data_IF_513858685159
#
_entry.id   IF_513858685159
#
_cell.length_a   1.000
_cell.length_b   1.000
_cell.length_c   1.000
_cell.angle_alpha   90.00
_cell.angle_beta   90.00
_cell.angle_gamma   90.00
#
_symmetry.space_group_name_H-M   'P 1'
#
loop_
_entity.id
_entity.type
_entity.pdbx_description
1 polymer ?
#
# COMPACT_ATOMS: atom_id res chain seq x y z
N UNK A 1 0.51 -15.06 -4.49
CA UNK A 1 -1.14 -15.93 -3.99
C UNK A 1 -1.61 -16.86 -5.37
N UNK A 2 -1.78 -15.35 -6.42
CA UNK A 2 -2.01 -16.22 -7.77
C UNK A 2 -1.63 -16.86 -8.61
N UNK A 3 -0.62 -16.87 -8.59
CA UNK A 3 0.49 -18.08 -9.11
C UNK A 3 0.77 -19.48 -7.94
N UNK A 4 0.29 -19.08 -7.36
CA UNK A 4 0.48 -20.64 -6.11
C UNK A 4 -1.13 -21.27 -5.85
N UNK A 5 -1.97 -20.22 -6.28
CA UNK A 5 -3.39 -20.80 -6.04
C UNK A 5 -3.85 -21.62 -7.78
N UNK A 6 -2.97 -20.89 -9.04
CA UNK A 6 -2.56 -21.49 -10.27
C UNK A 6 -2.05 -22.56 -10.08
N UNK A 7 -1.27 -23.10 -9.49
CA UNK A 7 -0.44 -23.86 -9.42
C UNK A 7 -1.16 -25.27 -8.94
N UNK A 8 -1.93 -25.03 -7.72
CA UNK A 8 -2.91 -26.18 -7.23
C UNK A 8 -3.93 -25.93 -7.95
N UNK A 9 -4.14 -26.08 -9.05
CA UNK A 9 -5.08 -26.02 -9.98
C UNK A 9 -6.55 -25.19 -9.77
N UNK A 10 -6.58 -23.65 -8.98
CA UNK A 10 -7.27 -23.21 -8.45
C UNK A 10 -7.68 -21.71 -9.53
N UNK A 11 -8.49 -21.46 -10.07
CA UNK A 11 -9.18 -20.69 -10.62
C UNK A 11 -9.08 -19.53 -9.55
N UNK A 12 -8.46 -18.16 -10.45
CA UNK A 12 -8.42 -17.17 -9.40
C UNK A 12 -8.73 -15.92 -9.97
N UNK A 13 -9.62 -15.22 -9.80
CA UNK A 13 -9.30 -13.32 -10.15
C UNK A 13 -8.88 -12.50 -9.12
N UNK A 14 -8.15 -11.95 -9.42
CA UNK A 14 -7.58 -10.51 -8.80
C UNK A 14 -7.88 -9.35 -8.39
N UNK A 15 -9.00 -8.65 -7.50
CA UNK A 15 -9.85 -7.83 -7.90
C UNK A 15 -9.61 -6.42 -6.73
N UNK A 16 -8.93 -5.54 -7.36
CA UNK A 16 -8.24 -4.24 -6.57
C UNK A 16 -9.27 -3.79 -6.48
N UNK A 17 -9.25 -3.36 -4.85
CA UNK A 17 -10.45 -2.25 -3.86
C UNK A 17 -10.00 -1.26 -3.90
N UNK A 18 -9.37 -1.00 -4.27
CA UNK A 18 -8.02 1.08 -4.25
C UNK A 18 -7.55 0.87 -5.35
N UNK A 19 -8.04 1.94 -6.41
CA UNK A 19 -7.14 2.42 -7.15
C UNK A 19 -6.46 3.65 -6.82
N UNK A 20 -5.14 3.84 -7.29
CA UNK A 20 -4.34 4.96 -6.95
C UNK A 20 -4.42 6.08 -8.14
N UNK A 21 -4.93 7.51 -7.70
CA UNK A 21 -5.28 8.31 -8.97
C UNK A 21 -3.79 9.00 -8.61
N UNK A 22 -3.17 9.79 -9.78
CA UNK A 22 -1.83 10.49 -9.38
C UNK A 22 -2.97 11.86 -9.53
N UNK A 23 -2.26 13.00 -8.75
CA UNK A 23 -2.85 14.14 -8.54
C UNK A 23 -1.82 15.01 -8.63
N UNK A 24 -2.26 16.01 -9.54
CA UNK A 24 -1.61 17.41 -10.58
C UNK A 24 -0.91 18.24 -9.50
N UNK A 25 0.09 18.65 -9.42
CA UNK A 25 0.42 19.69 -8.30
C UNK A 25 0.12 20.80 -8.90
N UNK A 26 -0.34 21.47 -6.99
CA UNK A 26 -1.45 22.51 -7.30
C UNK A 26 0.03 23.58 -7.59
N UNK A 27 1.26 23.90 -7.66
CA UNK A 27 1.46 24.80 -8.09
C UNK A 27 2.81 24.27 -8.95
N UNK A 28 3.90 25.39 -9.57
CA UNK A 28 5.00 24.37 -10.54
C UNK A 28 5.90 24.30 -9.05
N UNK A 29 6.61 23.41 -9.24
CA UNK A 29 7.55 22.57 -8.31
C UNK A 29 9.09 24.15 -8.35
N UNK A 30 9.31 24.24 -7.13
CA UNK A 30 10.20 25.23 -7.03
C UNK A 30 11.41 24.92 -7.77
N UNK A 31 11.97 25.69 -8.57
CA UNK A 31 13.19 25.50 -9.40
C UNK A 31 14.69 25.20 -8.52
N UNK A 32 14.36 25.93 -7.40
CA UNK A 32 15.71 25.28 -6.56
C UNK A 32 15.30 23.72 -5.77
N UNK A 33 16.42 22.85 -6.32
CA UNK A 33 16.67 21.77 -5.32
C UNK A 33 16.71 21.76 -3.61
N UNK A 34 15.47 20.83 -3.22
CA UNK A 34 15.72 20.69 -2.11
C UNK A 34 16.96 19.82 -1.40
N UNK A 35 17.75 20.45 -0.34
CA UNK A 35 18.61 19.61 0.43
C UNK A 35 18.54 18.51 0.90
N UNK A 36 16.77 17.94 1.12
CA UNK A 36 16.48 16.40 1.25
C UNK A 36 15.46 16.06 0.68
N UNK A 37 14.89 15.36 -0.41
CA UNK A 37 14.01 14.46 -0.46
C UNK A 37 13.67 13.48 0.41
N UNK A 38 12.69 13.03 1.02
CA UNK A 38 11.93 12.11 1.37
C UNK A 38 11.11 11.26 0.39
N UNK A 39 11.00 10.18 0.53
CA UNK A 39 9.24 9.44 -0.18
C UNK A 39 8.88 8.55 0.87
N UNK A 40 7.43 8.73 1.15
CA UNK A 40 6.69 7.80 2.21
C UNK A 40 6.11 6.56 1.24
N UNK A 41 6.06 6.10 0.52
CA UNK A 41 5.75 5.13 -0.47
C UNK A 41 6.23 4.93 -2.20
N UNK A 42 5.96 4.35 -2.14
CA UNK A 42 6.01 3.97 -3.94
C UNK A 42 5.18 4.49 -4.69
N UNK A 43 4.17 4.59 -4.01
CA UNK A 43 2.83 5.49 -5.18
C UNK A 43 3.60 6.68 -5.64
N UNK A 44 3.84 7.43 -4.60
CA UNK A 44 4.57 8.95 -4.34
C UNK A 44 5.92 8.78 -5.26
N UNK A 45 6.67 8.07 -5.09
CA UNK A 45 7.95 7.76 -6.05
C UNK A 45 7.48 7.34 -7.32
N UNK A 46 5.95 6.79 -7.99
CA UNK A 46 5.43 6.52 -9.43
C UNK A 46 5.49 7.92 -9.87
N UNK A 47 4.17 8.27 -8.98
CA UNK A 47 3.95 9.98 -9.66
C UNK A 47 4.87 10.97 -9.49
N UNK A 48 6.12 11.10 -8.70
CA UNK A 48 6.82 11.74 -9.06
C UNK A 48 7.91 11.48 -10.54
N UNK A 49 8.31 10.87 -10.61
CA UNK A 49 9.06 10.35 -11.67
C UNK A 49 8.12 10.62 -12.66
N UNK A 50 6.61 9.44 -12.80
CA UNK A 50 5.97 10.36 -13.88
C UNK A 50 5.75 11.47 -14.32
N UNK A 51 6.08 12.92 -13.55
CA UNK A 51 5.62 13.78 -13.91
C UNK A 51 7.26 14.89 -14.47
N UNK A 52 8.02 13.88 -14.56
CA UNK A 52 9.57 14.25 -14.68
C UNK A 52 10.29 15.25 -14.09
N UNK A 53 10.11 15.08 -12.69
CA UNK A 53 10.82 16.05 -11.83
C UNK A 53 11.83 15.62 -11.31
N UNK A 54 12.70 14.58 -11.80
CA UNK A 54 13.95 13.67 -11.44
C UNK A 54 14.98 15.01 -12.08
N UNK A 55 14.69 15.28 -13.14
CA UNK A 55 16.44 16.45 -14.04
C UNK A 55 16.31 17.61 -13.07
N UNK A 56 15.35 18.03 -12.22
CA UNK A 56 16.05 19.16 -11.19
C UNK A 56 16.64 18.65 -9.88
N UNK A 57 16.81 17.60 -9.77
CA UNK A 57 16.94 17.35 -8.18
C UNK A 57 17.67 16.10 -7.76
N UNK A 58 18.84 15.51 -8.90
CA UNK A 58 19.69 14.16 -9.06
C UNK A 58 20.22 14.94 -7.75
N UNK A 59 20.84 16.09 -7.19
CA UNK A 59 21.84 16.09 -6.05
C UNK A 59 21.41 16.09 -4.44
N UNK A 60 19.98 15.84 -4.92
CA UNK A 60 19.61 16.09 -3.17
C UNK A 60 20.06 14.78 -2.64
N UNK A 61 19.90 14.51 -1.14
CA UNK A 61 20.16 13.33 -0.32
C UNK A 61 18.78 13.30 -0.26
N UNK A 62 18.63 11.50 -0.37
CA UNK A 62 17.63 11.18 -0.52
C UNK A 62 17.25 10.09 0.16
N UNK A 63 15.88 10.37 0.72
CA UNK A 63 15.59 9.31 2.23
C UNK A 63 14.16 8.49 1.40
N UNK A 64 14.32 7.33 1.73
CA UNK A 64 12.96 6.33 1.74
C UNK A 64 12.60 5.32 2.59
N UNK A 65 11.12 5.26 2.98
CA UNK A 65 10.77 5.12 4.14
C UNK A 65 10.77 3.62 4.26
N UNK A 66 11.18 2.59 3.30
CA UNK A 66 11.70 1.53 3.30
C UNK A 66 11.74 0.93 2.01
N UNK A 67 12.20 -0.42 1.84
CA UNK A 67 12.86 -1.61 1.02
C UNK A 67 12.36 -1.10 -0.84
N UNK A 68 10.86 -0.96 -0.96
CA UNK A 68 10.15 -0.66 -2.08
C UNK A 68 9.90 0.22 -2.52
N UNK A 69 10.15 1.27 -1.58
CA UNK A 69 10.22 3.17 -1.95
C UNK A 69 11.66 3.40 -2.84
N UNK A 70 12.66 2.91 -2.05
CA UNK A 70 14.13 2.60 -1.89
C UNK A 70 14.22 2.14 -3.11
N UNK A 71 13.81 1.03 -3.58
CA UNK A 71 13.83 0.62 -4.83
C UNK A 71 13.34 1.50 -6.01
N UNK A 72 12.02 1.55 -6.12
CA UNK A 72 11.63 2.63 -6.89
C UNK A 72 12.72 3.86 -7.26
N UNK A 73 12.94 4.56 -6.21
CA UNK A 73 14.46 5.55 -6.24
C UNK A 73 15.04 5.01 -7.14
N UNK A 74 15.85 3.90 -7.17
CA UNK A 74 17.00 3.48 -7.53
C UNK A 74 16.55 3.07 -9.12
N UNK A 75 15.79 2.43 -9.16
CA UNK A 75 15.53 1.50 -10.25
C UNK A 75 14.99 2.46 -11.55
N UNK A 76 14.73 3.67 -11.36
CA UNK A 76 13.72 4.55 -11.98
C UNK A 76 14.23 5.93 -11.78
N UNK A 77 14.70 6.61 -10.84
CA UNK A 77 14.93 7.99 -11.00
C UNK A 77 16.77 7.86 -10.92
N UNK A 78 17.42 6.87 -10.54
CA UNK A 78 18.90 6.55 -10.71
C UNK A 78 19.70 7.82 -9.21
N UNK A 79 18.76 7.52 -8.36
CA UNK A 79 18.86 8.54 -7.07
C UNK A 79 20.02 7.50 -6.23
N UNK A 80 21.04 8.15 -5.03
CA UNK A 80 21.70 7.68 -4.43
C UNK A 80 20.45 7.68 -2.96
N UNK A 81 20.23 6.65 -2.36
CA UNK A 81 19.12 6.39 -1.57
C UNK A 81 19.50 5.87 -0.49
N UNK A 82 18.95 6.35 1.20
CA UNK A 82 19.00 6.07 2.16
C UNK A 82 17.75 5.44 2.60
N UNK A 83 17.96 4.42 3.68
CA UNK A 83 16.51 3.88 4.44
C UNK A 83 16.50 3.61 5.74
N UNK A 84 15.65 3.63 6.73
CA UNK A 84 16.04 3.33 8.07
C UNK A 84 15.57 1.71 8.07
N UNK A 85 17.36 1.35 9.15
CA UNK A 85 16.58 -0.24 9.21
C UNK A 85 15.45 -0.86 9.66
N UNK A 86 14.46 -0.02 10.35
CA UNK A 86 13.14 -0.27 10.46
C UNK A 86 12.11 0.22 9.68
N UNK A 87 11.45 0.17 8.37
CA UNK A 87 11.02 0.51 7.73
C UNK A 87 9.39 0.95 8.58
N UNK A 88 9.63 2.56 9.21
CA UNK A 88 8.66 3.00 9.31
C UNK A 88 8.41 4.35 10.03
N UNK A 89 7.40 5.24 9.86
CA UNK A 89 7.72 6.38 10.28
C UNK A 89 9.14 7.12 11.42
N UNK A 90 8.70 6.27 12.35
CA UNK A 90 9.57 6.35 13.75
C UNK A 90 10.94 6.36 13.35
N UNK A 91 10.92 5.06 12.68
CA UNK A 91 12.85 4.33 11.74
C UNK A 91 12.88 5.46 11.05
N UNK A 92 12.34 6.03 10.36
CA UNK A 92 12.81 7.34 9.24
C UNK A 92 13.32 8.75 10.36
N UNK A 93 12.19 8.93 10.81
CA UNK A 93 12.73 9.80 12.37
C UNK A 93 13.44 10.11 12.80
N UNK A 94 14.12 8.55 13.40
CA UNK A 94 15.61 8.37 13.71
C UNK A 94 16.75 8.56 13.14
N UNK A 95 16.78 8.52 11.96
CA UNK A 95 18.27 8.26 10.56
C UNK A 95 18.57 9.55 11.30
N UNK A 96 19.91 9.61 11.10
CA UNK A 96 20.91 10.77 11.71
C UNK A 96 20.91 12.04 10.90
N UNK A 97 20.39 11.63 9.84
CA UNK A 97 19.88 12.74 8.17
C UNK A 97 18.58 13.75 9.37
N UNK A 98 18.07 12.98 9.79
CA UNK A 98 16.35 13.98 10.18
C UNK A 98 16.77 14.48 11.59
N UNK A 99 17.73 13.70 12.59
CA UNK A 99 17.99 14.31 13.89
C UNK A 99 18.80 15.50 13.64
N UNK A 100 20.14 15.98 12.41
CA UNK A 100 20.81 16.81 12.10
C UNK A 100 20.10 17.63 11.12
N UNK A 101 18.68 17.86 11.47
CA UNK A 101 18.41 18.56 10.30
C UNK A 101 18.39 19.80 10.98
N UNK A 102 18.73 20.95 10.20
CA UNK A 102 18.45 22.67 10.62
C UNK A 102 17.69 22.81 10.03
N UNK A 103 17.26 24.16 10.53
CA UNK A 103 15.86 25.09 10.51
C UNK A 103 15.71 25.75 9.06
N UNK A 104 16.84 25.74 8.69
CA UNK A 104 17.39 27.15 7.54
C UNK A 104 17.15 25.65 6.05
N UNK A 105 16.95 24.35 5.86
CA UNK A 105 17.41 23.41 5.20
C UNK A 105 15.64 22.68 4.52
N UNK A 106 15.63 22.72 3.37
CA UNK A 106 14.67 22.56 2.43
C UNK A 106 14.36 21.18 2.26
N UNK A 107 13.00 20.33 2.79
CA UNK A 107 12.93 19.28 2.69
C UNK A 107 11.58 19.11 1.90
N UNK A 108 11.55 18.17 0.64
CA UNK A 108 10.49 17.61 0.19
C UNK A 108 10.25 16.25 0.54
N UNK A 109 8.93 16.33 0.79
CA UNK A 109 8.19 15.40 0.74
C UNK A 109 6.98 14.44 0.71
N UNK A 110 7.80 13.66 -0.63
CA UNK A 110 6.64 12.73 -1.42
C UNK A 110 5.68 12.05 -0.49
N UNK A 111 4.70 12.55 -0.73
CA UNK A 111 3.26 11.48 0.32
C UNK A 111 2.27 10.84 -0.87
N UNK A 112 1.36 10.85 -0.01
CA UNK A 112 -0.44 10.49 -0.38
C UNK A 112 -0.80 11.33 -0.09
N UNK A 113 -1.89 11.74 -0.48
CA UNK A 113 -3.42 12.51 0.37
C UNK A 113 -3.94 11.62 1.21
N UNK A 114 -4.17 12.19 2.87
CA UNK A 114 -4.76 11.72 3.34
C UNK A 114 -4.04 10.35 4.36
N UNK A 115 -2.73 10.35 4.25
CA UNK A 115 -1.57 9.49 4.79
C UNK A 115 -1.76 9.77 6.28
N UNK A 116 -0.71 8.90 7.07
CA UNK A 116 -0.39 9.75 8.26
C UNK A 116 0.40 10.82 8.50
N UNK A 117 0.47 11.92 9.15
CA UNK A 117 1.11 12.70 9.68
C UNK A 117 2.38 13.31 10.32
N UNK A 118 2.50 11.95 10.78
CA UNK A 118 3.69 11.95 11.54
C UNK A 118 4.50 12.82 11.37
N UNK A 119 5.43 12.19 10.35
CA UNK A 119 6.72 12.97 9.74
C UNK A 119 6.54 14.24 9.40
N UNK A 120 5.43 14.07 8.46
CA UNK A 120 5.22 15.55 8.14
C UNK A 120 5.32 16.53 9.31
N UNK A 121 4.66 16.68 10.44
CA UNK A 121 4.20 17.37 11.60
C UNK A 121 5.64 17.28 12.54
N UNK A 122 6.55 16.33 12.68
CA UNK A 122 7.73 16.32 13.05
C UNK A 122 8.77 16.81 12.36
N UNK A 123 8.54 16.97 11.16
CA UNK A 123 9.64 17.51 9.99
C UNK A 123 9.14 19.55 10.40
N UNK A 124 7.75 19.93 9.94
CA UNK A 124 7.13 21.03 9.77
C UNK A 124 7.94 21.97 10.99
N UNK A 125 8.30 21.96 11.50
CA UNK A 125 8.70 22.32 13.43
C UNK A 125 10.58 22.13 13.17
N UNK A 126 10.92 21.46 12.29
CA UNK A 126 12.44 21.39 12.67
C UNK A 126 13.13 22.34 11.04
N UNK A 127 12.41 22.40 10.20
CA UNK A 127 12.96 22.78 8.74
C UNK A 127 11.73 23.52 7.86
N UNK A 128 12.73 24.05 6.75
CA UNK A 128 11.60 24.81 5.71
C UNK A 128 10.72 23.28 4.67
N UNK A 129 9.92 22.74 5.07
CA UNK A 129 9.16 21.48 4.67
C UNK A 129 8.43 21.83 3.82
N UNK A 130 8.42 21.23 2.86
CA UNK A 130 7.21 21.55 1.24
C UNK A 130 6.97 19.89 1.50
N UNK A 131 5.26 19.70 1.70
CA UNK A 131 4.32 18.09 1.65
C UNK A 131 4.54 18.25 -0.06
N UNK A 132 4.75 17.76 -0.89
CA UNK A 132 4.18 17.01 -2.27
C UNK A 132 2.80 15.98 -1.94
N UNK A 133 1.72 16.25 -2.25
CA UNK A 133 0.70 15.46 -1.87
C UNK A 133 0.61 14.47 -3.73
N UNK A 134 1.10 13.88 -4.01
CA UNK A 134 1.30 12.98 -5.48
C UNK A 134 0.19 12.34 -5.98
N UNK A 135 -0.64 11.54 -4.94
CA UNK A 135 -1.52 11.09 -5.14
C UNK A 135 -2.35 10.64 -4.05
N UNK A 136 -3.88 9.92 -4.16
CA UNK A 136 -5.00 9.73 -3.62
C UNK A 136 -5.47 8.05 -3.74
N UNK A 137 -5.85 7.67 -2.74
CA UNK A 137 -6.30 6.03 -2.47
C UNK A 137 -7.45 6.20 -2.32
N UNK A 138 -8.35 5.80 -3.77
CA UNK A 138 -9.87 6.02 -4.03
C UNK A 138 -10.59 5.00 -3.68
N UNK A 139 -11.73 4.69 -3.04
CA UNK A 139 -11.80 3.24 -2.72
C UNK A 139 -12.56 2.56 -4.34
N UNK A 140 -12.62 2.09 -4.83
CA UNK A 140 -13.27 1.21 -6.26
C UNK A 140 -14.28 -0.54 -5.55
N UNK A 141 -15.19 0.05 -6.08
CA UNK A 141 -15.97 -1.93 -5.53
C UNK A 141 -15.18 -2.67 -6.39
N UNK A 142 -15.71 -3.74 -5.51
CA UNK A 142 -15.06 -5.08 -6.35
C UNK A 142 -16.01 -5.69 -7.45
N UNK A 143 -14.89 -6.02 -8.79
CA UNK A 143 -16.02 -6.39 -9.50
C UNK A 143 -15.68 -7.94 -9.47
N UNK A 144 -16.89 -9.04 -9.78
CA UNK A 144 -17.09 -10.03 -9.83
C UNK A 144 -17.88 -10.42 -10.81
N UNK A 145 -18.30 -9.79 -11.63
CA UNK A 145 -19.12 -10.42 -12.59
C UNK A 145 -19.08 -11.18 -13.59
N UNK A 146 -17.35 -11.69 -13.55
CA UNK A 146 -16.87 -12.45 -14.66
C UNK A 146 -16.80 -13.75 -14.43
N UNK A 147 -17.78 -14.16 -12.79
CA UNK A 147 -17.51 -15.14 -11.83
C UNK A 147 -19.21 -15.56 -12.17
N UNK A 148 -19.79 -16.86 -12.01
CA UNK A 148 -21.35 -17.50 -11.74
C UNK A 148 -21.07 -17.55 -10.24
N UNK A 149 -20.02 -18.24 -9.55
CA UNK A 149 -19.81 -18.28 -8.14
C UNK A 149 -18.46 -18.35 -7.57
N UNK A 150 -18.43 -17.69 -6.27
CA UNK A 150 -17.03 -17.65 -5.41
C UNK A 150 -17.42 -18.84 -4.07
N UNK A 151 -16.22 -19.66 -4.18
CA UNK A 151 -16.36 -20.64 -3.47
C UNK A 151 -15.33 -19.95 -1.83
N UNK A 152 -14.20 -19.02 -2.72
CA UNK A 152 -13.55 -18.37 -1.36
C UNK A 152 -13.34 -16.76 -1.76
N UNK A 153 -12.89 -16.13 -0.54
CA UNK A 153 -12.51 -14.79 -0.69
C UNK A 153 -11.68 -14.73 0.01
N UNK A 154 -10.49 -13.73 -0.45
CA UNK A 154 -9.31 -13.69 0.04
C UNK A 154 -8.91 -12.43 0.39
N UNK A 155 -8.91 -12.05 1.46
CA UNK A 155 -8.56 -10.60 1.95
C UNK A 155 -7.56 -9.85 3.02
N UNK A 156 -6.93 -9.07 2.20
CA UNK A 156 -5.53 -8.75 2.94
C UNK A 156 -5.32 -7.84 3.45
N UNK A 157 -7.00 -7.14 3.83
CA UNK A 157 -6.92 -5.82 4.30
C UNK A 157 -7.99 -5.88 5.21
N UNK A 158 -8.04 -5.05 6.33
CA UNK A 158 -9.83 -4.55 6.96
C UNK A 158 -10.52 -3.58 5.71
N UNK A 159 -9.66 -2.99 4.70
CA UNK A 159 -10.66 -1.92 4.02
C UNK A 159 -10.94 -3.10 2.84
N UNK A 160 -10.33 -4.11 2.28
CA UNK A 160 -10.47 -5.22 1.29
C UNK A 160 -11.38 -6.01 2.21
N UNK A 161 -11.89 -6.19 2.94
CA UNK A 161 -12.61 -6.77 3.85
C UNK A 161 -14.21 -6.07 3.71
N UNK A 162 -14.07 -4.41 4.03
CA UNK A 162 -15.21 -3.71 4.06
C UNK A 162 -15.70 -3.27 2.52
N UNK A 163 -14.77 -3.54 1.41
CA UNK A 163 -15.39 -3.16 0.55
C UNK A 163 -16.28 -4.52 0.25
N UNK A 164 -15.64 -5.71 -0.17
CA UNK A 164 -16.04 -6.93 -0.42
C UNK A 164 -17.79 -7.10 0.03
N UNK A 165 -17.39 -6.83 1.50
CA UNK A 165 -18.71 -6.97 2.82
C UNK A 165 -19.84 -5.84 2.42
N UNK A 166 -19.37 -4.92 1.90
CA UNK A 166 -20.48 -3.33 1.57
C UNK A 166 -20.69 -3.66 0.57
N UNK A 167 -20.50 -4.64 -0.42
CA UNK A 167 -21.33 -4.87 -1.77
C UNK A 167 -21.55 -6.46 -2.00
N UNK A 168 -21.35 -7.54 -0.47
CA UNK A 168 -22.03 -8.72 -0.66
C UNK A 168 -23.35 -8.81 -1.48
N UNK A 169 -24.48 -7.75 -0.73
CA UNK A 169 -25.54 -8.20 -1.74
C UNK A 169 -25.49 -7.96 -3.66
N UNK A 170 -24.90 -7.07 -4.08
CA UNK A 170 -24.45 -6.59 -5.29
C UNK A 170 -23.97 -7.57 -5.91
N UNK A 171 -22.77 -8.47 -5.07
CA UNK A 171 -22.29 -9.23 -5.37
C UNK A 171 -22.42 -11.01 -5.56
N UNK A 172 -23.59 -11.02 -5.45
CA UNK A 172 -24.40 -12.00 -4.52
C UNK A 172 -23.70 -12.85 -3.72
N UNK A 173 -22.79 -12.59 -2.98
CA UNK A 173 -22.18 -13.26 -1.98
C UNK A 173 -22.84 -13.66 -0.56
N UNK A 174 -23.00 -15.11 -0.47
CA UNK A 174 -23.64 -15.50 0.49
C UNK A 174 -22.34 -15.46 1.75
N UNK A 175 -22.55 -14.83 2.97
CA UNK A 175 -21.77 -14.52 3.79
C UNK A 175 -21.73 -16.02 5.08
N UNK A 176 -22.61 -17.80 4.79
CA UNK A 176 -23.11 -18.47 5.13
C UNK A 176 -22.10 -19.18 4.62
N UNK A 177 -21.83 -19.37 3.38
CA UNK A 177 -21.62 -20.53 2.63
C UNK A 177 -20.11 -19.90 1.40
N UNK A 178 -19.88 -18.88 1.11
CA UNK A 178 -18.51 -18.09 0.67
C UNK A 178 -17.90 -18.37 1.55
N UNK A 179 -16.37 -19.12 1.89
CA UNK A 179 -15.31 -19.45 2.49
C UNK A 179 -14.47 -17.41 2.56
N UNK A 180 -14.24 -17.09 3.51
CA UNK A 180 -13.51 -16.21 3.71
C UNK A 180 -12.52 -16.23 4.14
N UNK A 181 -11.51 -15.97 3.32
CA UNK A 181 -9.69 -16.47 3.96
C UNK A 181 -8.87 -14.89 4.34
N UNK A 182 -8.72 -14.64 5.38
CA UNK A 182 -7.90 -13.66 6.54
C UNK A 182 -6.71 -13.77 6.13
N UNK A 183 -5.96 -12.80 5.94
CA UNK A 183 -4.32 -12.42 6.22
C UNK A 183 -3.99 -12.39 7.13
N UNK A 184 -5.11 -12.16 8.25
CA UNK A 184 -4.29 -12.24 9.71
C UNK A 184 -5.71 -12.55 10.71
N UNK A 185 -5.44 -12.59 12.08
CA UNK A 185 -6.35 -12.60 13.00
C UNK A 185 -7.48 -11.32 13.03
N UNK A 186 -6.26 -10.19 13.11
CA UNK A 186 -7.13 -9.37 13.35
C UNK A 186 -8.40 -8.90 12.37
N UNK A 187 -8.00 -9.25 10.97
CA UNK A 187 -9.18 -9.23 9.78
C UNK A 187 -9.77 -10.45 10.09
N UNK A 188 -9.73 -11.68 10.30
CA UNK A 188 -10.58 -12.62 11.04
C UNK A 188 -11.88 -12.10 11.91
N UNK A 189 -11.25 -11.44 12.86
CA UNK A 189 -12.13 -10.88 14.28
C UNK A 189 -12.90 -10.32 14.05
N UNK A 190 -12.48 -9.08 12.82
CA UNK A 190 -13.25 -8.32 11.84
C UNK A 190 -14.56 -8.92 11.06
N UNK A 191 -14.19 -9.77 10.75
CA UNK A 191 -14.96 -10.54 9.80
C UNK A 191 -15.91 -11.06 10.52
N UNK A 192 -16.12 -11.80 11.83
CA UNK A 192 -16.97 -12.22 12.58
C UNK A 192 -18.13 -11.27 13.36
N UNK A 193 -17.32 -10.11 13.24
CA UNK A 193 -18.64 -9.03 13.56
C UNK A 193 -19.72 -8.84 12.41
N UNK A 194 -18.74 -8.99 11.28
CA UNK A 194 -19.95 -8.89 9.94
C UNK A 194 -20.86 -9.77 9.34
N UNK A 195 -20.81 -10.89 10.34
CA UNK A 195 -21.17 -12.56 10.35
C UNK A 195 -20.93 -13.47 9.24
N UNK A 196 -19.74 -13.31 8.48
CA UNK A 196 -19.10 -14.05 8.32
C UNK A 196 -18.96 -15.44 8.96
N UNK A 197 -19.47 -16.63 8.45
CA UNK A 197 -19.16 -17.74 9.35
C UNK A 197 -18.30 -19.00 9.27
N UNK A 198 -17.85 -18.89 7.27
CA UNK A 198 -17.02 -19.61 7.31
C UNK A 198 -15.52 -19.23 7.35
N UNK A 199 -14.78 -18.68 8.17
CA UNK A 199 -13.68 -17.96 8.23
C UNK A 199 -12.14 -18.87 8.36
N UNK A 200 -11.16 -18.77 7.81
CA UNK A 200 -9.72 -19.10 7.97
C UNK A 200 -9.18 -17.69 7.80
N UNK A 201 -8.20 -18.41 8.62
CA UNK A 201 -6.78 -17.58 8.55
C UNK A 201 -5.41 -18.08 8.33
N UNK A 202 -4.97 -17.29 6.88
CA UNK A 202 -3.81 -17.55 6.15
C UNK A 202 -2.96 -16.84 5.51
N UNK A 203 -1.74 -16.27 5.81
CA UNK A 203 -0.59 -15.95 5.48
C UNK A 203 -0.95 -15.78 4.12
N UNK A 204 -0.60 -15.44 2.82
CA UNK A 204 -0.34 -15.09 1.52
C UNK A 204 1.23 -16.33 1.03
N UNK A 205 2.17 -16.11 2.25
CA UNK A 205 2.99 -16.45 2.28
C UNK A 205 3.26 -18.13 2.27
N UNK A 206 2.66 -18.60 3.04
CA UNK A 206 2.03 -19.96 4.03
C UNK A 206 1.63 -20.83 2.85
N UNK A 207 2.18 -21.50 2.38
CA UNK A 207 2.05 -22.20 0.78
C UNK A 207 1.08 -23.44 1.24
N UNK A 208 1.84 -24.47 2.21
CA UNK A 208 0.96 -25.21 3.02
C UNK A 208 -0.38 -25.15 3.47
N UNK A 209 -0.93 -23.70 3.97
CA UNK A 209 -1.98 -23.46 4.53
C UNK A 209 -2.92 -23.07 3.57
N UNK A 210 -2.40 -22.66 2.15
CA UNK A 210 -2.77 -22.04 0.89
C UNK A 210 -3.51 -23.44 0.48
N UNK A 211 -2.60 -24.62 0.57
CA UNK A 211 -2.86 -25.97 0.00
C UNK A 211 -3.53 -26.73 1.22
N UNK A 212 -4.07 -26.66 2.02
CA UNK A 212 -5.30 -26.86 3.01
C UNK A 212 -6.23 -26.59 2.65
N UNK A 213 -6.41 -25.02 2.69
CA UNK A 213 -7.39 -24.70 2.27
C UNK A 213 -8.12 -24.56 1.35
N UNK A 214 -7.44 -24.87 0.06
CA UNK A 214 -7.90 -25.19 -1.04
C UNK A 214 -8.62 -26.75 -1.76
N UNK A 215 -7.77 -27.33 -0.82
CA UNK A 215 -8.55 -29.12 -0.72
C UNK A 215 -9.79 -29.30 0.32
N UNK A 216 -9.93 -27.88 1.68
CA UNK A 216 -11.38 -27.75 2.09
C UNK A 216 -12.41 -27.35 0.97
N UNK A 217 -11.72 -26.06 0.27
CA UNK A 217 -12.57 -25.66 -0.48
C UNK A 217 -13.30 -26.33 -1.31
N UNK A 218 -12.67 -27.23 -2.16
CA UNK A 218 -12.84 -28.37 -3.21
C UNK A 218 -13.67 -29.41 -2.79
N UNK A 219 -13.60 -29.88 -1.17
CA UNK A 219 -14.40 -30.90 -0.28
C UNK A 219 -16.16 -30.44 -0.13
N UNK A 220 -16.52 -28.95 -0.82
CA UNK A 220 -17.43 -28.67 -0.05
C UNK A 220 -18.48 -27.56 -0.63
N UNK A 221 -17.53 -27.58 -2.16
CA UNK A 221 -18.37 -27.17 -3.22
C UNK A 221 -18.35 -28.24 -4.43
#
# INVERSE_FOLDING_TARGET
MATTLAALGQSSLCEPVTRIEVLPLPHPLPTTPPDLLIALSQHAVAAYLANHYQTAHSAALTLAIGPATAAGLIEHGGFEVRQPTRASSEGLLAMPELVGLRADQTVWLLTGQGGRDLVAQALAERCKLQRLDLYRRQKRAPDFSSRESLSAIWVGSIHGLQQVDGHADTLKIDRQRTMLVAASARIADYAQRLAWRRLEVCEASDVQAVEQICKRINKHG
#
